data_IF_807024819493
#
_entry.id   IF_807024819493
#
_cell.length_a   1.000
_cell.length_b   1.000
_cell.length_c   1.000
_cell.angle_alpha   90.00
_cell.angle_beta   90.00
_cell.angle_gamma   90.00
#
_symmetry.space_group_name_H-M   'P 1'
#
loop_
_entity.id
_entity.type
_entity.pdbx_description
1 polymer ?
#
# COMPACT_ATOMS: atom_id res chain seq x y z
N UNK A 1 -0.45 39.86 4.15
CA UNK A 1 -0.68 39.26 2.69
C UNK A 1 -0.05 38.60 2.66
N UNK A 2 0.93 38.42 2.08
CA UNK A 2 2.13 37.46 0.80
C UNK A 2 2.88 36.24 1.80
N UNK A 3 2.93 36.28 3.42
CA UNK A 3 3.36 35.52 3.96
C UNK A 3 1.96 34.29 4.39
N UNK A 4 0.96 35.28 4.40
CA UNK A 4 -0.28 33.23 4.65
C UNK A 4 -0.84 33.09 2.98
N UNK A 5 -0.08 33.55 2.35
CA UNK A 5 0.08 32.83 0.61
C UNK A 5 0.54 31.67 0.57
N UNK A 6 1.95 32.51 1.00
CA UNK A 6 3.06 31.71 0.88
C UNK A 6 2.71 30.31 1.77
N UNK A 7 2.52 30.35 3.16
CA UNK A 7 1.73 29.57 4.51
C UNK A 7 1.20 27.86 3.39
N UNK A 8 -0.25 28.53 3.01
CA UNK A 8 -1.14 28.11 2.47
C UNK A 8 -0.89 27.18 1.54
N UNK A 9 0.10 27.61 0.66
CA UNK A 9 0.93 26.81 -0.47
C UNK A 9 1.82 26.24 -0.43
N UNK A 10 1.93 26.17 0.69
CA UNK A 10 3.27 25.52 1.13
C UNK A 10 2.34 24.00 2.04
N UNK A 11 1.83 24.47 2.86
CA UNK A 11 0.79 23.43 3.78
C UNK A 11 -0.13 22.63 2.17
N UNK A 12 -0.95 23.30 1.43
CA UNK A 12 -1.52 22.81 0.36
C UNK A 12 -0.85 21.42 -0.45
N UNK A 13 0.43 21.98 -0.56
CA UNK A 13 1.66 20.99 -1.48
C UNK A 13 1.55 19.88 -0.81
N UNK A 14 2.13 19.70 0.11
CA UNK A 14 2.58 18.77 1.41
C UNK A 14 1.20 18.16 1.97
N UNK A 15 0.04 18.50 2.07
CA UNK A 15 -1.34 17.55 2.02
C UNK A 15 -1.53 16.92 0.74
N UNK A 16 -1.31 17.44 -0.13
CA UNK A 16 -1.59 17.31 -2.09
C UNK A 16 -0.21 15.83 -2.67
N UNK A 17 0.68 16.39 -1.61
CA UNK A 17 1.92 15.34 -2.02
C UNK A 17 1.66 13.73 -0.95
N UNK A 18 1.22 14.26 0.24
CA UNK A 18 1.35 12.74 1.67
C UNK A 18 -0.35 11.77 0.85
N UNK A 19 -1.05 12.75 0.02
CA UNK A 19 -2.11 11.67 -0.48
C UNK A 19 -1.76 11.09 -1.60
N UNK A 20 -0.96 11.05 -2.24
CA UNK A 20 -0.45 10.63 -3.26
C UNK A 20 1.03 9.86 -2.82
N UNK A 21 1.16 9.24 -1.99
CA UNK A 21 2.19 8.20 -1.15
C UNK A 21 0.92 7.09 -1.35
N UNK A 22 1.89 5.94 -1.11
CA UNK A 22 1.38 4.52 -1.06
C UNK A 22 0.59 4.32 0.08
N UNK A 23 0.88 4.85 0.81
CA UNK A 23 0.80 4.31 2.39
C UNK A 23 -1.04 4.81 2.77
N UNK A 24 -0.56 6.32 2.11
CA UNK A 24 -2.65 6.64 2.56
C UNK A 24 -3.53 6.55 1.48
N UNK A 25 -3.01 6.07 0.01
CA UNK A 25 -3.83 5.39 -0.75
C UNK A 25 -4.37 3.93 -0.50
N UNK A 26 -3.15 3.01 0.18
CA UNK A 26 -3.51 2.10 0.97
C UNK A 26 -4.88 2.02 1.91
N UNK A 27 -4.31 3.20 3.02
CA UNK A 27 -5.18 3.13 4.35
C UNK A 27 -6.55 3.67 3.34
N UNK A 28 -6.93 4.54 2.05
CA UNK A 28 -7.71 4.77 1.84
C UNK A 28 -8.89 3.74 1.34
N UNK A 29 -8.20 2.51 0.31
CA UNK A 29 -8.62 1.22 -0.07
C UNK A 29 -8.84 0.54 1.52
N UNK A 30 -8.40 0.52 2.09
CA UNK A 30 -8.55 -0.52 3.55
C UNK A 30 -9.86 -0.16 3.99
N UNK A 31 -10.12 1.85 4.23
CA UNK A 31 -11.62 1.90 4.51
C UNK A 31 -12.78 1.56 3.55
N UNK A 32 -12.38 2.05 2.40
CA UNK A 32 -12.96 1.28 1.50
C UNK A 32 -13.69 0.04 1.60
N UNK A 33 -12.42 -1.15 1.62
CA UNK A 33 -13.12 -2.33 1.48
C UNK A 33 -13.25 -3.05 2.91
N UNK A 34 -13.43 -2.47 3.93
CA UNK A 34 -13.54 -2.66 5.34
C UNK A 34 -15.34 -2.31 5.48
N UNK A 35 -15.08 -0.59 4.80
CA UNK A 35 -17.49 -0.44 4.92
C UNK A 35 -17.72 -1.02 3.83
N UNK A 36 -17.17 -1.76 2.92
CA UNK A 36 -18.29 -2.28 1.82
C UNK A 36 -18.15 -3.84 2.38
N UNK A 37 -17.10 -4.97 3.34
CA UNK A 37 -17.50 -5.50 4.05
C UNK A 37 -18.58 -5.69 5.24
N UNK A 38 -18.70 -4.59 5.60
CA UNK A 38 -19.62 -4.22 7.14
C UNK A 38 -20.86 -4.29 6.48
N UNK A 39 -20.80 -3.67 4.83
CA UNK A 39 -22.40 -3.81 4.30
C UNK A 39 -22.90 -4.52 3.83
N UNK A 40 -21.97 -5.56 3.25
CA UNK A 40 -22.21 -6.91 3.34
C UNK A 40 -23.04 -7.22 3.96
N UNK A 41 -23.09 -8.07 5.29
CA UNK A 41 -23.25 -8.50 6.19
C UNK A 41 -24.84 -8.25 6.59
N UNK A 42 -25.49 -6.55 5.72
CA UNK A 42 -26.76 -6.03 5.79
C UNK A 42 -27.31 -6.85 4.54
N UNK A 43 -26.75 -6.74 3.59
CA UNK A 43 -27.44 -7.25 2.32
C UNK A 43 -27.67 -8.49 1.98
N UNK A 44 -26.50 -9.37 2.40
CA UNK A 44 -26.42 -10.91 2.35
C UNK A 44 -27.19 -11.83 2.93
N UNK A 45 -28.05 -10.99 4.45
CA UNK A 45 -28.78 -11.50 5.20
C UNK A 45 -30.18 -12.19 4.11
N UNK A 46 -30.60 -12.88 3.89
CA UNK A 46 -31.55 -13.08 3.23
C UNK A 46 -33.08 -12.81 4.14
N UNK A 47 -33.70 -11.47 3.82
CA UNK A 47 -34.73 -11.68 4.22
C UNK A 47 -35.68 -12.15 5.66
N UNK A 48 -34.74 -12.03 6.69
CA UNK A 48 -34.79 -12.75 7.92
C UNK A 48 -34.45 -11.35 8.79
N UNK A 49 -35.73 -11.55 9.87
CA UNK A 49 -35.63 -11.14 11.40
C UNK A 49 -34.31 -12.09 11.67
N UNK A 50 -33.56 -13.02 11.09
CA UNK A 50 -32.60 -13.41 11.80
C UNK A 50 -31.42 -12.87 12.59
N UNK A 51 -30.99 -13.34 13.74
CA UNK A 51 -30.32 -12.23 13.93
C UNK A 51 -28.82 -12.83 13.57
N UNK A 52 -27.82 -12.13 13.27
CA UNK A 52 -26.36 -12.37 13.00
C UNK A 52 -26.34 -13.58 14.10
N UNK A 53 -25.23 -15.10 13.73
CA UNK A 53 -24.32 -15.58 14.82
C UNK A 53 -23.81 -14.83 15.18
N UNK A 54 -23.41 -15.66 16.83
CA UNK A 54 -22.22 -15.11 17.76
C UNK A 54 -20.93 -14.91 16.55
N UNK A 55 -20.73 -16.13 15.70
CA UNK A 55 -19.37 -15.41 15.03
C UNK A 55 -19.45 -14.64 13.91
N UNK A 56 -20.61 -14.77 13.22
CA UNK A 56 -20.82 -13.12 12.33
C UNK A 56 -20.53 -11.79 12.92
N UNK A 57 -21.28 -11.54 14.28
CA UNK A 57 -20.84 -10.69 15.36
C UNK A 57 -19.51 -10.59 15.52
N UNK A 58 -18.83 -11.40 15.69
CA UNK A 58 -17.51 -11.42 16.74
C UNK A 58 -17.01 -10.94 15.26
N UNK A 59 -16.70 -11.28 13.78
CA UNK A 59 -16.01 -11.22 12.68
C UNK A 59 -16.75 -9.76 12.23
N UNK A 60 -17.83 -9.16 12.34
CA UNK A 60 -18.17 -8.07 12.30
C UNK A 60 -17.04 -6.73 13.16
N UNK A 61 -17.22 -7.17 14.44
CA UNK A 61 -16.40 -6.08 15.19
C UNK A 61 -15.19 -6.08 15.38
N UNK A 62 -14.36 -7.34 14.93
CA UNK A 62 -13.39 -7.27 14.22
C UNK A 62 -13.13 -6.42 12.86
N UNK A 63 -13.69 -6.43 12.13
CA UNK A 63 -13.23 -5.88 11.22
C UNK A 63 -13.62 -4.15 11.17
N UNK A 64 -14.65 -3.67 12.32
CA UNK A 64 -15.32 -2.62 12.54
C UNK A 64 -13.80 -2.09 13.19
N UNK A 65 -13.00 -2.40 14.53
CA UNK A 65 -11.48 -2.43 14.64
C UNK A 65 -10.88 -2.10 13.78
N UNK A 66 -10.70 -2.82 12.40
CA UNK A 66 -9.55 -2.54 11.45
C UNK A 66 -10.03 -0.81 10.94
N UNK A 67 -11.21 -1.18 10.54
CA UNK A 67 -11.88 0.21 10.30
C UNK A 67 -11.54 1.57 10.84
N UNK A 68 -12.04 1.17 12.28
CA UNK A 68 -11.10 2.43 13.21
C UNK A 68 -9.57 2.79 13.38
N UNK A 69 -9.13 1.66 13.57
CA UNK A 69 -7.34 1.79 12.85
C UNK A 69 -6.99 2.46 12.04
N UNK A 70 -7.60 2.24 11.24
CA UNK A 70 -7.36 2.60 9.60
C UNK A 70 -7.34 4.32 9.00
N UNK A 71 -8.64 4.43 10.08
CA UNK A 71 -9.30 5.65 10.29
C UNK A 71 -8.38 6.39 11.35
N UNK A 72 -8.04 6.19 11.96
CA UNK A 72 -6.69 6.41 12.83
C UNK A 72 -5.81 6.58 12.78
N UNK A 73 -5.11 5.78 11.76
CA UNK A 73 -3.79 6.17 11.19
C UNK A 73 -4.11 7.56 9.82
N UNK A 74 -5.28 7.16 9.36
CA UNK A 74 -5.12 8.68 8.53
C UNK A 74 -5.25 9.92 9.17
N UNK A 75 -6.18 9.73 10.49
CA UNK A 75 -6.19 11.35 11.15
C UNK A 75 -4.58 11.26 11.61
N UNK A 76 -3.75 10.60 12.40
CA UNK A 76 -2.19 10.55 12.42
C UNK A 76 -1.24 11.12 11.48
N UNK A 77 -1.83 10.42 10.31
CA UNK A 77 -0.84 11.66 9.50
C UNK A 77 -1.29 12.71 9.12
N UNK A 78 -2.30 13.29 9.01
CA UNK A 78 -2.84 14.79 8.62
C UNK A 78 -3.04 15.81 9.79
N UNK A 79 -3.46 14.98 11.20
CA UNK A 79 -3.44 16.16 12.19
C UNK A 79 -2.66 16.10 13.49
N UNK A 80 -1.57 14.89 13.60
CA UNK A 80 -0.75 14.35 14.40
C UNK A 80 0.53 14.53 14.14
N UNK A 81 0.92 13.62 13.18
CA UNK A 81 2.20 13.97 12.46
C UNK A 81 2.98 15.21 12.37
N UNK A 82 4.16 15.33 12.97
CA UNK A 82 5.22 16.50 12.73
C UNK A 82 5.74 16.35 11.47
N UNK A 83 6.24 17.89 10.99
CA UNK A 83 6.74 18.14 9.86
C UNK A 83 7.94 17.16 9.42
N UNK A 84 8.68 17.30 10.36
CA UNK A 84 9.51 15.60 10.05
C UNK A 84 9.02 14.44 9.63
N UNK A 85 8.34 14.24 10.45
CA UNK A 85 7.89 12.41 10.05
C UNK A 85 6.83 12.57 8.76
N UNK A 86 6.88 14.25 8.18
CA UNK A 86 5.64 13.76 6.89
C UNK A 86 6.87 14.18 5.75
N UNK A 87 7.68 14.67 6.01
CA UNK A 87 9.06 14.85 4.84
C UNK A 87 9.81 12.95 5.37
N UNK A 88 9.83 12.73 6.43
CA UNK A 88 10.26 11.54 6.17
C UNK A 88 9.35 10.16 5.28
N UNK A 89 8.26 10.41 5.88
CA UNK A 89 7.45 9.58 5.28
C UNK A 89 7.10 9.77 3.42
N UNK A 90 7.43 11.00 2.98
CA UNK A 90 7.76 11.24 1.45
C UNK A 90 9.10 10.70 0.87
N UNK A 91 10.16 10.71 1.58
CA UNK A 91 11.36 10.28 1.20
C UNK A 91 11.42 8.30 1.29
N UNK A 92 10.89 7.63 2.14
CA UNK A 92 10.51 6.62 2.04
C UNK A 92 9.55 6.38 0.66
N UNK A 93 8.61 7.04 0.70
CA UNK A 93 7.49 6.54 -0.51
C UNK A 93 8.19 6.84 -1.90
N UNK A 94 9.21 7.54 -2.15
CA UNK A 94 10.75 7.70 -3.16
C UNK A 94 11.16 6.46 -3.02
N UNK A 95 11.90 6.31 -2.33
CA UNK A 95 12.80 5.11 -2.29
C UNK A 95 11.86 3.42 -2.15
N UNK A 96 10.71 3.39 -1.53
CA UNK A 96 10.20 2.19 -2.58
C UNK A 96 9.62 2.61 -4.05
N UNK A 97 9.58 3.55 -4.11
CA UNK A 97 9.05 3.90 -5.65
C UNK A 97 10.58 3.34 -6.94
N UNK A 98 11.60 3.83 -6.21
CA UNK A 98 12.75 3.59 -6.85
C UNK A 98 12.84 2.09 -7.00
N UNK A 99 13.15 1.44 -5.61
CA UNK A 99 13.29 -0.35 -5.81
C UNK A 99 12.32 -0.84 -5.87
N UNK A 100 10.98 -0.54 -6.30
CA UNK A 100 9.18 -1.21 -7.40
C UNK A 100 10.42 -0.96 -8.74
N UNK A 101 10.93 0.22 -9.08
CA UNK A 101 10.81 0.19 -10.73
C UNK A 101 12.30 -0.54 -10.94
N UNK A 102 13.39 -0.51 -10.01
CA UNK A 102 14.72 -1.54 -10.52
C UNK A 102 14.04 -2.91 -10.51
N UNK A 103 13.87 -3.67 -9.64
CA UNK A 103 12.79 -5.09 -9.32
C UNK A 103 12.06 -5.08 -10.88
N UNK A 104 11.36 -4.07 -11.35
CA UNK A 104 10.95 -4.32 -12.42
C UNK A 104 11.44 -4.25 -13.40
N UNK A 105 12.42 -3.62 -13.67
CA UNK A 105 13.87 -3.52 -15.14
C UNK A 105 14.44 -5.05 -14.51
N UNK A 106 14.44 -5.71 -13.22
CA UNK A 106 15.00 -6.55 -13.31
C UNK A 106 14.68 -8.09 -13.67
N UNK A 107 13.16 -7.95 -13.78
CA UNK A 107 12.34 -8.87 -13.99
C UNK A 107 12.10 -8.50 -15.92
N UNK A 108 12.29 -7.24 -16.23
CA UNK A 108 11.97 -6.82 -17.68
C UNK A 108 13.31 -7.33 -18.23
N UNK A 109 14.71 -7.64 -17.74
CA UNK A 109 15.64 -8.14 -18.75
C UNK A 109 15.61 -9.61 -18.80
N UNK A 110 15.91 -9.90 -20.16
CA UNK A 110 15.02 -11.33 -20.83
C UNK A 110 15.83 -12.19 -19.88
N UNK A 111 15.38 -13.39 -20.39
CA UNK A 111 15.94 -14.51 -20.24
C UNK A 111 17.26 -14.90 -20.84
N UNK A 112 17.80 -14.15 -21.77
CA UNK A 112 18.41 -14.10 -22.98
C UNK A 112 20.19 -13.84 -22.45
N UNK A 113 19.68 -12.99 -20.92
CA UNK A 113 20.98 -12.54 -20.55
C UNK A 113 21.37 -13.68 -19.30
N UNK A 114 20.73 -14.37 -19.13
CA UNK A 114 20.33 -15.26 -17.86
C UNK A 114 20.99 -16.94 -18.25
N UNK A 115 21.73 -16.81 -19.77
CA UNK A 115 22.20 -18.33 -19.88
C UNK A 115 23.56 -18.18 -19.08
N UNK A 116 23.52 -18.35 -17.65
CA UNK A 116 24.47 -18.66 -16.93
C UNK A 116 24.08 -20.55 -16.96
N UNK A 117 24.99 -20.79 -18.22
CA UNK A 117 25.30 -22.40 -17.83
C UNK A 117 26.05 -22.29 -16.48
N UNK A 118 25.27 -23.76 -16.16
CA UNK A 118 25.85 -24.54 -15.34
C UNK A 118 27.62 -24.85 -15.49
N UNK A 119 27.93 -24.91 -14.50
CA UNK A 119 29.33 -25.64 -14.07
C UNK A 119 29.80 -26.35 -15.08
N UNK A 120 28.33 -27.95 -15.17
CA UNK A 120 28.39 -28.81 -15.41
C UNK A 120 27.99 -29.13 -17.36
N UNK A 121 27.50 -28.18 -17.40
CA UNK A 121 26.66 -27.53 -18.81
C UNK A 121 28.14 -26.89 -19.81
N UNK A 122 29.02 -25.95 -19.24
CA UNK A 122 29.82 -25.53 -19.95
C UNK A 122 31.14 -26.76 -20.06
N UNK A 123 31.40 -27.04 -18.94
CA UNK A 123 32.69 -28.49 -19.35
C UNK A 123 32.21 -29.29 -20.62
N UNK A 124 31.05 -29.70 -20.55
CA UNK A 124 30.26 -30.68 -21.29
C UNK A 124 30.53 -30.56 -22.84
N UNK A 125 30.24 -29.24 -23.05
CA UNK A 125 30.51 -28.12 -24.10
C UNK A 125 31.95 -27.60 -24.30
N UNK A 126 32.99 -27.44 -23.69
CA UNK A 126 34.63 -27.48 -23.86
C UNK A 126 35.29 -29.17 -24.29
N UNK A 127 34.54 -30.18 -24.04
CA UNK A 127 34.81 -31.54 -24.45
C UNK A 127 34.39 -31.96 -25.79
N UNK A 128 33.24 -31.04 -25.99
CA UNK A 128 32.58 -31.63 -27.73
C UNK A 128 33.46 -30.33 -28.45
N UNK A 129 34.91 -29.62 -27.93
CA UNK A 129 35.37 -28.80 -29.07
C UNK A 129 36.69 -29.30 -28.92
N UNK A 130 36.95 -30.47 -28.66
CA UNK A 130 38.18 -30.97 -29.07
C UNK A 130 37.72 -32.42 -29.74
#
# INVERSE_FOLDING_TARGET
>A
MALCHLTATVKGFLTRRLLRTEKVKHLRQTVQDTQEFIRSFSTDAPQRNASLSEQDLSLRERVRAQLRAALFDIHDIFFTMTLEEHLSLLQQDRELRTERKLREMEKAKSPKDKVILSAATQKSLDRKKR
#
